data_IF_128664906345
#
_entry.id   IF_128664906345
#
_cell.length_a   1.000
_cell.length_b   1.000
_cell.length_c   1.000
_cell.angle_alpha   90.00
_cell.angle_beta   90.00
_cell.angle_gamma   90.00
#
_symmetry.space_group_name_H-M   'P 1'
#
loop_
_entity.id
_entity.type
_entity.pdbx_description
1 polymer ?
#
# COMPACT_ATOMS: atom_id res chain seq x y z
N UNK A 1 15.48 23.78 -3.09
CA UNK A 1 14.55 23.79 -2.05
C UNK A 1 13.50 22.94 -2.97
N UNK A 2 13.10 21.71 -2.73
CA UNK A 2 11.69 21.29 -3.03
C UNK A 2 11.40 20.10 -3.06
N UNK A 3 11.67 19.35 -1.77
CA UNK A 3 12.01 17.69 -1.83
C UNK A 3 11.42 17.58 -0.31
N UNK A 4 10.79 18.13 0.39
CA UNK A 4 10.41 18.09 1.86
C UNK A 4 9.03 18.13 2.14
N UNK A 5 8.26 18.48 1.26
CA UNK A 5 6.88 18.53 1.56
C UNK A 5 5.94 17.46 1.87
N UNK A 6 6.20 15.67 1.28
CA UNK A 6 5.46 14.82 1.32
C UNK A 6 5.79 14.08 1.97
N UNK A 7 6.47 14.33 3.32
CA UNK A 7 6.62 13.53 4.77
C UNK A 7 6.37 14.29 6.03
N UNK A 8 5.05 15.49 5.39
CA UNK A 8 4.50 16.31 6.63
C UNK A 8 3.45 15.83 6.73
N UNK A 9 2.56 14.66 6.60
CA UNK A 9 1.66 14.28 6.81
C UNK A 9 1.01 13.69 8.30
N UNK A 10 2.66 13.28 8.44
CA UNK A 10 3.29 12.26 9.97
C UNK A 10 4.03 12.83 10.99
N UNK A 11 4.97 13.91 10.19
CA UNK A 11 6.32 13.92 10.77
C UNK A 11 5.71 15.33 11.91
N UNK A 12 4.53 15.93 12.00
CA UNK A 12 4.37 16.82 12.88
C UNK A 12 3.99 16.17 13.87
N UNK A 13 3.80 14.55 14.46
CA UNK A 13 3.74 13.79 15.77
C UNK A 13 5.34 13.52 16.17
N UNK A 14 6.37 13.87 15.48
CA UNK A 14 7.64 13.31 15.99
C UNK A 14 8.15 14.35 16.99
N UNK A 15 7.15 15.34 17.72
CA UNK A 15 7.46 15.60 19.14
C UNK A 15 6.85 15.28 20.17
N UNK A 16 6.56 13.52 19.66
CA UNK A 16 5.79 13.13 20.57
C UNK A 16 6.40 11.70 20.85
N UNK A 17 8.23 11.61 20.73
CA UNK A 17 9.23 10.88 20.65
C UNK A 17 9.24 9.66 21.89
N UNK A 18 8.20 9.20 22.44
CA UNK A 18 7.74 8.41 23.38
C UNK A 18 5.96 7.17 22.75
N UNK A 19 5.74 7.67 21.92
CA UNK A 19 4.71 6.73 21.96
C UNK A 19 4.84 5.72 20.17
N UNK A 20 5.06 4.86 20.33
CA UNK A 20 4.47 3.19 20.71
C UNK A 20 4.55 2.43 19.51
N UNK A 21 4.84 1.50 19.35
CA UNK A 21 4.87 0.49 18.62
C UNK A 21 3.69 0.43 17.59
N UNK A 22 2.37 1.20 18.17
CA UNK A 22 1.20 1.33 17.66
C UNK A 22 1.19 2.23 16.29
N UNK A 23 2.48 3.12 15.97
CA UNK A 23 2.29 3.47 15.37
C UNK A 23 3.30 2.98 13.72
N UNK A 24 3.99 1.93 13.78
CA UNK A 24 4.38 1.12 13.21
C UNK A 24 3.57 0.26 12.87
N UNK A 25 2.87 -0.11 14.03
CA UNK A 25 1.52 -1.08 13.69
C UNK A 25 0.36 -0.18 12.07
N UNK A 26 -0.10 0.70 13.08
CA UNK A 26 -0.21 1.67 12.28
C UNK A 26 -0.50 2.10 10.67
N UNK A 27 1.02 2.34 10.46
CA UNK A 27 1.37 2.31 9.47
C UNK A 27 1.44 1.19 8.01
N UNK A 28 1.71 -0.13 9.28
CA UNK A 28 1.42 -1.24 8.45
C UNK A 28 0.64 -1.67 8.29
N UNK A 29 -0.76 -1.78 8.92
CA UNK A 29 -2.35 -2.21 8.66
C UNK A 29 -2.91 -1.14 7.47
N UNK A 30 -2.56 0.12 7.54
CA UNK A 30 -3.14 1.11 7.14
C UNK A 30 -2.62 0.46 5.05
N UNK A 31 -1.48 0.13 5.06
CA UNK A 31 -1.35 -0.21 3.90
C UNK A 31 -1.42 -1.28 3.16
N UNK A 32 -1.16 -2.64 4.12
CA UNK A 32 -2.13 -3.91 4.06
C UNK A 32 -3.14 -4.05 3.80
N UNK A 33 -3.79 -3.20 4.66
CA UNK A 33 -5.66 -2.93 4.19
C UNK A 33 -5.56 -2.25 2.61
N UNK A 34 -5.14 -1.67 2.41
CA UNK A 34 -4.86 -1.26 1.02
C UNK A 34 -4.76 -1.62 0.12
N UNK A 35 -3.07 -2.47 0.10
CA UNK A 35 -2.99 -3.78 -0.52
C UNK A 35 -4.19 -5.04 -0.91
N UNK A 36 -4.84 -5.55 0.22
CA UNK A 36 -5.65 -6.53 0.22
C UNK A 36 -6.77 -5.78 -0.19
N UNK A 37 -7.17 -4.27 -0.19
CA UNK A 37 -8.25 -3.36 -1.20
C UNK A 37 -8.04 -4.08 -2.36
N UNK A 38 -6.68 -3.64 -3.07
CA UNK A 38 -6.88 -4.00 -4.42
C UNK A 38 -6.18 -5.13 -4.73
N UNK A 39 -5.79 -6.79 -3.71
CA UNK A 39 -6.13 -7.86 -4.47
C UNK A 39 -7.35 -7.45 -4.70
N UNK A 40 -8.19 -7.74 -3.33
CA UNK A 40 -9.56 -8.50 -3.54
C UNK A 40 -10.35 -7.75 -4.95
N UNK A 41 -10.20 -6.37 -5.06
CA UNK A 41 -10.68 -5.76 -6.38
C UNK A 41 -9.81 -6.50 -7.45
N UNK A 42 -8.27 -6.85 -7.98
CA UNK A 42 -8.07 -7.60 -9.01
C UNK A 42 -9.04 -9.10 -8.99
N UNK A 43 -8.68 -9.98 -7.70
CA UNK A 43 -9.91 -11.07 -7.74
C UNK A 43 -11.14 -11.28 -8.06
N UNK A 44 -11.41 -10.01 -8.16
CA UNK A 44 -13.16 -9.64 -8.54
C UNK A 44 -13.20 -9.99 -9.85
N UNK A 45 -12.28 -8.73 -10.37
CA UNK A 45 -11.68 -8.55 -12.36
C UNK A 45 -11.54 -9.73 -12.57
N UNK A 46 -10.55 -10.87 -11.99
CA UNK A 46 -10.16 -11.96 -12.62
C UNK A 46 -11.33 -12.96 -12.58
N UNK A 47 -12.15 -13.12 -11.72
CA UNK A 47 -13.82 -14.15 -11.62
C UNK A 47 -14.14 -13.16 -12.82
N UNK A 48 -14.66 -11.97 -13.05
CA UNK A 48 -15.44 -11.38 -14.00
C UNK A 48 -14.53 -11.85 -15.61
N UNK A 49 -13.27 -11.86 -15.57
CA UNK A 49 -12.55 -12.26 -16.75
C UNK A 49 -13.01 -13.47 -16.75
N UNK A 50 -13.16 -14.69 -16.20
CA UNK A 50 -13.36 -16.05 -16.37
C UNK A 50 -15.21 -16.18 -16.75
N UNK A 51 -16.01 -15.27 -16.52
CA UNK A 51 -17.25 -15.02 -17.09
C UNK A 51 -17.34 -14.52 -18.40
N UNK A 52 -16.50 -13.48 -18.90
CA UNK A 52 -15.93 -12.99 -20.12
C UNK A 52 -15.12 -13.87 -21.07
N UNK A 53 -15.46 -13.67 -22.64
CA UNK A 53 -14.38 -14.19 -23.72
C UNK A 53 -14.08 -13.36 -24.67
N UNK A 54 -12.82 -13.94 -25.42
CA UNK A 54 -12.20 -12.93 -26.05
C UNK A 54 -11.18 -11.64 -25.76
N UNK A 55 -11.60 -10.12 -26.28
CA UNK A 55 -10.79 -9.66 -25.92
C UNK A 55 -11.08 -9.05 -24.72
N UNK A 56 -12.53 -9.50 -24.12
CA UNK A 56 -12.99 -8.53 -23.07
C UNK A 56 -12.59 -9.25 -21.78
N UNK A 57 -12.23 -10.81 -21.94
CA UNK A 57 -11.45 -11.43 -20.95
C UNK A 57 -10.04 -11.10 -20.69
N UNK A 58 -9.36 -10.47 -21.80
CA UNK A 58 -7.95 -10.36 -21.82
C UNK A 58 -8.01 -8.96 -20.93
N UNK A 59 -8.92 -7.86 -21.57
CA UNK A 59 -8.93 -6.72 -20.83
C UNK A 59 -8.99 -6.21 -19.70
N UNK A 60 -10.15 -7.24 -18.96
CA UNK A 60 -9.87 -7.47 -17.65
C UNK A 60 -8.71 -8.05 -16.90
N UNK A 61 -8.31 -9.34 -17.09
CA UNK A 61 -7.30 -9.98 -17.19
C UNK A 61 -5.91 -8.91 -16.84
N UNK A 62 -6.08 -8.12 -17.74
CA UNK A 62 -5.06 -7.36 -18.15
C UNK A 62 -5.07 -5.82 -16.52
N UNK A 63 -6.19 -6.01 -16.49
CA UNK A 63 -7.08 -4.70 -15.37
C UNK A 63 -6.59 -5.48 -13.95
N UNK A 64 -6.69 -6.78 -13.94
CA UNK A 64 -6.63 -7.74 -12.44
C UNK A 64 -4.79 -7.48 -12.18
N UNK A 65 -4.09 -7.81 -13.09
CA UNK A 65 -2.86 -7.52 -13.47
C UNK A 65 -1.98 -6.52 -13.04
N UNK A 66 -2.72 -5.35 -13.05
CA UNK A 66 -2.60 -4.36 -12.86
C UNK A 66 -2.54 -3.54 -11.38
N UNK A 67 -3.95 -4.05 -10.99
CA UNK A 67 -4.26 -4.05 -9.31
C UNK A 67 -3.38 -4.69 -8.57
N UNK A 68 -2.79 -6.49 -9.08
CA UNK A 68 -1.92 -7.12 -8.24
C UNK A 68 -1.01 -6.04 -7.72
N UNK A 69 -0.20 -5.89 -9.26
CA UNK A 69 1.11 -4.86 -9.18
C UNK A 69 0.92 -3.51 -8.04
N UNK A 70 -0.22 -3.09 -8.00
CA UNK A 70 -0.20 -2.33 -7.41
C UNK A 70 -0.15 -2.31 -5.52
N UNK A 71 -0.87 -3.53 -5.55
CA UNK A 71 -1.20 -4.06 -4.65
C UNK A 71 0.59 -4.43 -3.95
N UNK A 72 1.17 -5.24 -4.67
CA UNK A 72 2.59 -5.33 -4.71
C UNK A 72 3.60 -3.74 -4.12
N UNK A 73 3.31 -3.32 -5.01
CA UNK A 73 4.06 -2.04 -4.53
C UNK A 73 3.44 -0.63 -3.78
N UNK A 74 2.06 -1.25 -3.16
CA UNK A 74 1.71 -0.60 -1.59
C UNK A 74 2.06 -1.19 -0.78
N UNK A 75 2.51 -2.40 -0.99
CA UNK A 75 3.26 -3.38 0.31
C UNK A 75 4.10 -3.11 0.84
N UNK A 76 4.94 -2.66 -0.54
CA UNK A 76 6.45 -2.51 -0.68
C UNK A 76 6.64 -1.05 0.17
N UNK A 77 5.64 -0.43 -0.28
CA UNK A 77 5.78 0.83 0.00
C UNK A 77 5.09 1.08 1.69
N UNK A 78 4.46 0.21 1.98
CA UNK A 78 4.47 -0.07 3.53
C UNK A 78 5.21 -0.51 4.17
N UNK A 79 6.15 -1.48 3.98
CA UNK A 79 7.46 -1.93 4.23
C UNK A 79 8.65 -1.01 4.43
N UNK A 80 8.81 -0.13 3.56
CA UNK A 80 9.96 0.98 3.40
C UNK A 80 9.24 2.34 4.08
N UNK A 81 8.19 2.31 4.74
CA UNK A 81 7.51 3.27 5.38
C UNK A 81 7.78 2.89 7.31
N UNK A 82 7.35 1.42 7.41
CA UNK A 82 7.47 0.67 8.33
C UNK A 82 8.98 0.92 8.36
N UNK A 83 9.71 0.48 7.83
CA UNK A 83 11.72 0.51 8.23
C UNK A 83 12.06 1.53 8.66
N UNK A 84 11.32 3.09 8.00
CA UNK A 84 11.99 4.64 8.01
C UNK A 84 11.25 4.51 9.82
N UNK A 85 10.24 4.17 9.96
CA UNK A 85 9.66 4.38 11.73
C UNK A 85 10.56 3.56 12.32
N UNK A 86 10.61 2.30 12.04
CA UNK A 86 11.82 1.63 13.19
C UNK A 86 12.87 2.40 13.22
N UNK A 87 13.38 2.61 11.91
CA UNK A 87 15.05 3.43 12.39
C UNK A 87 15.05 5.00 12.71
N UNK A 88 13.67 5.48 12.75
CA UNK A 88 13.70 6.96 13.89
C UNK A 88 13.54 6.25 15.05
N UNK A 89 13.19 5.59 15.57
CA UNK A 89 12.59 5.00 16.81
C UNK A 89 13.55 4.48 17.62
N UNK A 90 14.71 3.91 16.77
CA UNK A 90 15.95 3.60 17.61
C UNK A 90 17.10 4.40 17.35
N UNK A 91 16.45 5.47 17.22
CA UNK A 91 17.62 6.81 17.11
C UNK A 91 17.42 7.43 18.38
#
# INVERSE_FOLDING_TARGET
>A
MKTFVTVLGLASMVALAACDSKQENKVENAYENKADALENQADNMESMADNLSGNAAAAAENTADKLENKADATREAGEKAEDAVEKAEKK
#
